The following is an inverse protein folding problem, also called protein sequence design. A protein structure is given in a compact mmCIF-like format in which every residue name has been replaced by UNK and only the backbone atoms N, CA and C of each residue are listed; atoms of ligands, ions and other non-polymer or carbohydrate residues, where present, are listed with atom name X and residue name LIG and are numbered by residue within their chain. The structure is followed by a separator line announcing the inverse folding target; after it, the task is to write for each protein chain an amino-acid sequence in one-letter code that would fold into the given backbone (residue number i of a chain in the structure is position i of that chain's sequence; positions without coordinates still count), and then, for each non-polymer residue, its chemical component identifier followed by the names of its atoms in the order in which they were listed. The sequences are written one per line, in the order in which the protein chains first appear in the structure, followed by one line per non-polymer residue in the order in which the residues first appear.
data_IF_803757311859
#
_entry.id   IF_803757311859
#
_cell.length_a   1.000
_cell.length_b   1.000
_cell.length_c   1.000
_cell.angle_alpha   90.00
_cell.angle_beta   90.00
_cell.angle_gamma   90.00
#
_symmetry.space_group_name_H-M   'P 1'
#
loop_
_entity.id
_entity.type
_entity.pdbx_description
1 polymer ?
#
# COMPACT_ATOMS: atom_id res chain seq x y z
N UNK A 1 -2.27 -9.18 12.12
CA UNK A 1 -1.49 -7.99 12.08
C UNK A 1 -2.11 -6.80 11.51
N UNK A 2 -1.95 -5.46 12.16
CA UNK A 2 -2.08 -3.93 11.61
C UNK A 2 -1.67 -3.65 10.80
N UNK A 3 -2.00 -3.52 9.56
CA UNK A 3 -1.31 -2.30 8.62
C UNK A 3 -1.34 -1.15 8.39
N UNK A 4 -0.80 -0.29 8.33
CA UNK A 4 -1.50 0.93 8.07
C UNK A 4 -0.97 1.61 7.35
N UNK A 5 -1.34 2.04 5.72
CA UNK A 5 -0.99 2.88 4.54
C UNK A 5 -1.31 4.45 4.21
N UNK A 6 -0.27 5.00 4.52
CA UNK A 6 -0.60 6.20 3.88
C UNK A 6 -0.32 6.84 2.41
N UNK A 7 -1.22 7.27 1.71
CA UNK A 7 -0.94 7.36 0.40
C UNK A 7 -0.35 9.03 0.11
N UNK A 8 0.66 8.74 -0.29
CA UNK A 8 2.21 9.95 -0.27
C UNK A 8 1.88 10.95 -1.55
N UNK A 9 1.02 11.46 -1.34
CA UNK A 9 1.42 12.89 -2.88
C UNK A 9 2.54 12.76 -3.15
N UNK A 10 3.09 13.23 -4.61
CA UNK A 10 4.01 13.84 -5.34
C UNK A 10 3.75 15.39 -4.38
N UNK A 11 5.64 15.97 -4.83
CA UNK A 11 5.59 17.04 -4.51
C UNK A 11 4.56 18.25 -5.02
N UNK A 12 4.80 18.12 -6.62
CA UNK A 12 3.90 18.77 -7.39
C UNK A 12 2.25 18.60 -7.87
N UNK A 13 1.73 17.35 -6.46
CA UNK A 13 0.50 17.51 -6.23
C UNK A 13 -0.37 18.30 -6.23
N UNK A 14 -1.55 18.52 -6.61
CA UNK A 14 -2.57 18.92 -6.23
C UNK A 14 -2.65 19.13 -4.21
N UNK A 15 -3.40 20.11 -3.61
CA UNK A 15 -3.48 19.61 -2.30
C UNK A 15 -4.06 18.76 -1.78
N UNK A 16 -4.18 17.74 -0.52
CA UNK A 16 -5.06 16.53 -0.17
C UNK A 16 -6.37 16.83 -0.04
N UNK A 17 -7.40 17.67 0.07
CA UNK A 17 -8.72 18.31 -0.20
C UNK A 17 -8.87 18.25 -1.72
N UNK A 18 -8.05 18.64 -2.56
CA UNK A 18 -8.59 18.65 -4.10
C UNK A 18 -9.31 17.53 -4.51
N UNK A 19 -10.57 18.01 -5.52
CA UNK A 19 -11.34 17.26 -6.02
C UNK A 19 -10.73 15.58 -7.04
N UNK A 20 -9.42 16.07 -7.85
CA UNK A 20 -9.02 14.18 -8.34
C UNK A 20 -8.02 13.81 -7.31
N UNK A 21 -7.29 14.46 -6.32
CA UNK A 21 -6.51 13.67 -4.66
C UNK A 21 -7.65 12.88 -3.98
N UNK A 22 -8.91 13.61 -4.01
CA UNK A 22 -10.18 12.88 -3.51
C UNK A 22 -10.29 11.69 -4.32
N UNK A 23 -10.61 11.56 -5.39
CA UNK A 23 -10.58 11.04 -6.11
C UNK A 23 -9.83 9.71 -6.23
N UNK A 24 -8.63 9.39 -6.39
CA UNK A 24 -7.75 8.75 -6.42
C UNK A 24 -7.76 8.20 -4.79
N UNK A 25 -8.45 8.81 -3.75
CA UNK A 25 -8.27 8.15 -2.33
C UNK A 25 -9.70 7.43 -2.32
N UNK A 26 -10.79 7.58 -3.65
CA UNK A 26 -12.26 7.23 -3.67
C UNK A 26 -11.91 5.39 -4.15
N UNK A 27 -11.01 5.88 -5.57
CA UNK A 27 -10.70 4.78 -6.02
C UNK A 27 -9.83 3.85 -5.54
N UNK A 28 -9.00 4.12 -4.54
CA UNK A 28 -8.18 3.03 -3.69
C UNK A 28 -9.22 2.89 -2.77
N UNK A 29 -10.21 3.27 -1.91
CA UNK A 29 -10.99 2.99 -1.49
C UNK A 29 -12.14 1.50 -2.07
N UNK A 30 -12.73 2.24 -2.71
CA UNK A 30 -13.24 1.13 -3.63
C UNK A 30 -12.92 0.04 -4.24
N UNK A 31 -11.78 -0.36 -4.56
CA UNK A 31 -10.98 -1.73 -4.60
C UNK A 31 -10.57 -2.24 -3.26
N UNK A 32 -10.56 -1.53 -2.34
CA UNK A 32 -11.19 -2.60 -0.78
C UNK A 32 -12.21 -3.16 -1.06
N UNK A 33 -13.25 -1.98 -0.89
CA UNK A 33 -14.98 -2.33 -0.80
C UNK A 33 -15.04 -3.18 -1.40
N UNK A 34 -14.68 -3.65 -2.71
CA UNK A 34 -15.12 -4.38 -3.70
C UNK A 34 -14.78 -5.74 -3.49
N UNK A 35 -13.52 -5.94 -2.91
CA UNK A 35 -13.27 -6.92 -2.52
C UNK A 35 -13.42 -7.78 -1.61
N UNK A 36 -14.27 -6.58 -0.32
CA UNK A 36 -14.67 -7.19 1.08
C UNK A 36 -13.68 -6.90 1.86
N UNK A 37 -12.76 -6.97 1.45
CA UNK A 37 -11.53 -5.82 2.49
C UNK A 37 -12.10 -4.78 3.44
N UNK A 38 -11.97 -5.02 5.36
CA UNK A 38 -12.15 -4.74 5.99
C UNK A 38 -10.98 -3.52 6.37
N UNK A 39 -11.46 -2.00 6.22
CA UNK A 39 -10.57 -1.04 6.57
C UNK A 39 -10.78 -0.02 7.78
N UNK A 40 -10.42 0.57 8.34
CA UNK A 40 -10.74 2.11 8.77
C UNK A 40 -9.95 3.02 7.97
N UNK A 41 -10.57 4.10 8.06
CA UNK A 41 -9.93 5.47 7.30
C UNK A 41 -9.96 6.63 8.02
N UNK A 42 -9.04 7.60 7.69
CA UNK A 42 -8.97 8.47 8.90
C UNK A 42 -9.51 9.78 7.37
N UNK A 43 -9.74 10.21 8.79
CA UNK A 43 -10.48 11.68 7.95
C UNK A 43 -10.56 13.21 8.51
N UNK A 44 -10.36 13.87 8.24
CA UNK A 44 -10.23 15.36 8.60
C UNK A 44 -12.15 15.93 8.31
N UNK A 45 -12.02 16.04 9.44
CA UNK A 45 -14.22 16.57 9.93
C UNK A 45 -13.88 18.24 10.65
N UNK A 46 -14.76 18.98 10.43
CA UNK A 46 -14.88 20.44 10.63
C UNK A 46 -16.12 20.29 11.58
N UNK A 47 -15.98 21.20 12.56
CA UNK A 47 -16.94 21.48 14.01
C UNK A 47 -17.69 22.49 13.19
N UNK A 48 -18.26 22.55 11.93
CA UNK A 48 -18.92 23.05 11.44
C UNK A 48 -20.67 22.18 10.68
N UNK A 49 -21.18 22.86 10.91
CA UNK A 49 -22.60 21.93 10.02
C UNK A 49 -22.38 21.70 8.72
N UNK A 50 -22.34 22.97 8.15
CA UNK A 50 -22.30 22.98 6.47
C UNK A 50 -20.42 22.72 5.92
N UNK A 51 -19.56 22.31 6.76
CA UNK A 51 -18.06 22.09 6.35
C UNK A 51 -18.14 20.16 5.83
N UNK A 52 -18.13 19.84 4.66
CA UNK A 52 -17.79 18.47 4.36
C UNK A 52 -16.17 18.19 4.54
N UNK A 53 -16.18 16.85 5.49
CA UNK A 53 -14.78 16.87 5.92
C UNK A 53 -14.20 16.07 4.82
N UNK A 54 -12.79 15.35 4.60
CA UNK A 54 -11.93 15.16 3.07
C UNK A 54 -11.55 14.40 4.24
N UNK A 55 -10.68 12.67 2.92
CA UNK A 55 -9.79 11.68 3.35
C UNK A 55 -9.06 12.39 3.59
N UNK A 56 -7.53 11.42 4.55
CA UNK A 56 -6.53 12.18 4.69
C UNK A 56 -5.33 10.79 3.87
N UNK A 57 -5.85 10.29 2.86
CA UNK A 57 -5.36 8.96 2.65
C UNK A 57 -5.14 8.42 3.39
N UNK A 58 -4.78 7.96 4.56
CA UNK A 58 -4.35 6.97 5.79
C UNK A 58 -5.54 5.89 5.95
N UNK A 59 -5.22 4.74 5.86
CA UNK A 59 -5.94 3.30 5.79
C UNK A 59 -5.48 2.61 7.03
N UNK A 60 -5.63 2.05 7.44
CA UNK A 60 -5.59 0.76 8.78
C UNK A 60 -6.38 -1.09 8.28
N UNK A 61 -5.73 -1.43 7.90
CA UNK A 61 -5.94 -2.51 7.14
C UNK A 61 -5.50 -3.75 8.17
N UNK A 62 -6.30 -5.15 8.20
CA UNK A 62 -6.29 -6.10 8.85
C UNK A 62 -5.45 -6.81 7.91
N UNK A 63 -4.22 -7.47 7.92
CA UNK A 63 -3.30 -7.54 6.97
C UNK A 63 -3.31 -9.14 7.24
N UNK A 64 -3.41 -9.57 6.21
CA UNK A 64 -3.27 -11.29 5.70
C UNK A 64 -2.81 -11.20 4.35
N UNK A 65 -2.02 -12.79 4.26
CA UNK A 65 -1.51 -12.96 2.35
C UNK A 65 -2.37 -12.85 1.50
N UNK A 66 -4.22 -12.86 1.61
CA UNK A 66 -4.95 -13.17 1.16
C UNK A 66 -5.26 -11.78 0.31
N UNK A 67 -5.51 -10.82 1.60
CA UNK A 67 -5.19 -9.41 0.93
C UNK A 67 -4.29 -8.49 0.05
N UNK A 68 -3.08 -9.41 0.29
CA UNK A 68 -2.27 -8.47 -0.32
C UNK A 68 -2.32 -8.39 -1.88
N UNK A 69 -2.74 -9.07 -2.59
CA UNK A 69 -2.68 -8.85 -4.15
C UNK A 69 -3.95 -7.71 -4.52
N UNK A 70 -5.35 -7.12 -3.29
CA UNK A 70 -6.16 -6.41 -3.56
C UNK A 70 -5.22 -5.37 -2.89
N UNK A 71 -4.22 -5.50 -2.56
CA UNK A 71 -3.56 -4.17 -2.03
C UNK A 71 -2.65 -4.13 -2.98
N UNK A 72 -1.93 -4.47 -3.93
CA UNK A 72 -1.28 -4.33 -4.56
C UNK A 72 -2.06 -4.06 -6.05
N UNK A 73 -3.01 -4.19 -6.49
CA UNK A 73 -3.98 -3.67 -7.43
C UNK A 73 -4.61 -1.91 -7.03
N UNK A 74 -4.96 -2.10 -5.46
CA UNK A 74 -5.69 -0.78 -5.19
C UNK A 74 -4.24 0.46 -5.16
N UNK A 75 -3.29 0.23 -5.21
CA UNK A 75 -2.05 0.74 -4.42
C UNK A 75 -1.41 0.87 -6.25
N UNK A 76 -1.67 -0.19 -7.03
CA UNK A 76 -1.25 0.37 -8.44
C UNK A 76 -1.84 1.52 -9.28
N UNK A 77 -3.20 1.87 -9.13
CA UNK A 77 -3.71 2.70 -9.26
C UNK A 77 -3.65 4.17 -8.59
N UNK A 78 -3.35 4.36 -7.46
CA UNK A 78 -2.02 5.03 -6.81
C UNK A 78 -1.10 5.57 -7.69
N UNK A 79 0.40 4.70 -8.24
CA UNK A 79 0.97 4.92 -8.26
C UNK A 79 1.13 4.96 -10.10
N UNK A 80 -0.25 4.99 -11.19
CA UNK A 80 -0.04 5.15 -11.89
C UNK A 80 -0.84 6.95 -12.31
N UNK A 81 -1.21 7.07 -11.22
CA UNK A 81 -2.21 8.25 -11.63
C UNK A 81 -1.41 9.33 -11.87
N UNK A 82 0.07 9.06 -11.21
CA UNK A 82 0.98 10.35 -11.40
C UNK A 82 2.18 10.00 -10.46
N UNK A 83 3.34 10.50 -11.55
CA UNK A 83 4.51 10.11 -11.10
C UNK A 83 5.44 10.97 -9.77
N UNK A 84 6.10 10.52 -9.06
CA UNK A 84 6.24 10.44 -8.10
C UNK A 84 5.73 10.27 -6.34
N UNK A 85 4.46 10.03 -6.49
CA UNK A 85 3.91 9.30 -5.73
C UNK A 85 4.29 7.83 -4.91
N UNK A 86 4.36 8.29 -3.62
CA UNK A 86 4.66 7.15 -2.61
C UNK A 86 3.41 6.43 -1.67
N UNK A 87 3.87 5.35 -1.29
CA UNK A 87 2.81 4.94 -0.30
C UNK A 87 4.03 4.87 0.98
N UNK A 88 3.50 4.78 2.28
CA UNK A 88 4.02 4.39 3.00
C UNK A 88 3.25 3.95 4.21
N UNK A 89 4.12 2.99 4.50
CA UNK A 89 3.71 1.20 5.10
C UNK A 89 4.06 1.42 6.33
N UNK A 90 3.32 1.19 7.67
CA UNK A 90 3.44 0.67 9.07
C UNK A 90 2.92 -0.50 9.35
N UNK A 91 3.89 -1.45 9.94
CA UNK A 91 3.93 -3.11 10.29
C UNK A 91 4.48 -3.11 11.40
N UNK A 92 3.53 -3.02 12.43
CA UNK A 92 4.25 -2.98 14.17
C UNK A 92 4.96 -2.26 14.46
N UNK A 93 4.91 -1.23 13.99
CA UNK A 93 5.68 0.22 14.34
C UNK A 93 7.45 0.42 13.06
N UNK A 94 7.26 -0.51 12.59
CA UNK A 94 7.90 -0.62 10.97
C UNK A 94 7.68 -0.06 10.22
N UNK A 95 8.25 1.38 10.03
CA UNK A 95 7.95 2.11 8.89
C UNK A 95 8.69 2.55 7.32
N UNK A 96 7.88 1.45 6.60
CA UNK A 96 8.63 2.19 4.90
C UNK A 96 8.06 2.81 4.49
N UNK A 97 8.72 3.05 3.04
CA UNK A 97 8.32 4.09 1.74
C UNK A 97 8.51 2.84 0.53
N UNK A 98 7.92 2.77 -0.23
CA UNK A 98 7.40 2.61 -1.31
C UNK A 98 7.09 3.46 -2.62
N UNK A 99 7.42 3.43 -4.04
CA UNK A 99 7.56 4.19 -5.12
C UNK A 99 7.00 3.12 -6.00
N UNK A 100 6.84 2.38 -5.63
CA UNK A 100 6.11 0.85 -6.73
C UNK A 100 5.57 0.13 -6.40
N UNK A 101 4.68 -1.04 -7.34
CA UNK A 101 4.24 -1.96 -6.87
C UNK A 101 5.44 -2.98 -6.33
N UNK A 102 6.55 -3.42 -6.91
CA UNK A 102 7.52 -4.35 -6.82
C UNK A 102 8.41 -3.92 -5.66
N UNK A 103 8.33 -2.51 -5.47
CA UNK A 103 9.15 -2.00 -3.84
C UNK A 103 7.83 -2.38 -2.77
N UNK A 104 7.08 -2.24 -3.17
CA UNK A 104 5.81 -2.82 -1.48
C UNK A 104 5.66 -3.78 -1.42
N UNK A 105 5.77 -5.11 -2.46
CA UNK A 105 5.60 -6.31 -2.25
C UNK A 105 7.14 -6.85 -1.60
N UNK A 106 8.31 -6.43 -2.59
CA UNK A 106 9.33 -6.60 -1.44
C UNK A 106 9.45 -6.55 -0.11
N UNK A 107 9.23 -5.19 0.19
CA UNK A 107 9.29 -4.38 1.54
C UNK A 107 7.94 -5.44 2.71
N UNK A 108 6.50 -5.76 2.04
CA UNK A 108 5.98 -6.83 2.78
C UNK A 108 6.76 -8.16 2.94
N UNK A 109 7.00 -8.82 2.11
CA UNK A 109 8.26 -9.88 1.87
C UNK A 109 9.62 -10.24 2.87
N UNK A 110 9.74 -8.93 2.82
CA UNK A 110 11.28 -8.74 3.83
C UNK A 110 10.64 -8.57 5.42
N UNK A 111 9.67 -7.95 5.30
CA UNK A 111 8.97 -7.68 7.04
C UNK A 111 8.88 -9.34 7.75
N UNK A 112 7.51 -9.93 6.47
CA UNK A 112 7.31 -11.21 7.16
C UNK A 112 8.48 -12.12 7.58
N UNK A 113 9.44 -11.90 6.66
CA UNK A 113 10.95 -13.26 6.79
C UNK A 113 11.37 -12.75 7.85
N UNK A 114 11.60 -11.23 8.23
CA UNK A 114 12.28 -10.39 9.49
C UNK A 114 11.22 -10.99 10.20
N UNK A 115 9.88 -11.19 10.37
CA UNK A 115 9.01 -11.38 11.76
C UNK A 115 8.68 -12.92 12.28
N UNK A 116 8.91 -13.74 11.22
CA UNK A 116 9.06 -15.28 11.20
C UNK A 116 10.23 -15.67 11.64
N UNK A 117 11.71 -15.25 11.46
CA UNK A 117 12.61 -15.30 11.75
C UNK A 117 13.81 -15.72 10.68
N UNK A 118 13.11 -15.42 9.72
CA UNK A 118 14.08 -16.18 8.39
C UNK A 118 14.69 -15.47 7.64
N UNK A 119 15.82 -15.80 7.66
CA UNK A 119 16.61 -14.25 6.66
C UNK A 119 16.09 -14.92 4.76
N UNK A 120 15.45 -13.34 4.81
CA UNK A 120 15.26 -13.07 3.59
C UNK A 120 16.46 -13.14 2.29
N UNK A 121 16.10 -14.06 1.75
CA UNK A 121 17.02 -14.21 0.30
C UNK A 121 16.58 -14.05 -0.77
N UNK A 122 16.67 -12.82 -1.35
CA UNK A 122 16.42 -12.24 -2.76
C UNK A 122 16.48 -12.74 -3.76
N UNK A 123 17.51 -13.72 -3.82
CA UNK A 123 18.07 -14.50 -4.74
C UNK A 123 17.27 -16.06 -4.79
N UNK A 124 16.58 -15.97 -3.40
CA UNK A 124 16.26 -17.32 -3.76
C UNK A 124 15.11 -17.76 -5.11
N UNK A 125 14.72 -16.91 -5.57
CA UNK A 125 13.61 -16.72 -7.05
C UNK A 125 14.26 -16.74 -7.98
N UNK A 126 15.47 -16.91 -8.13
CA UNK A 126 16.56 -16.68 -9.39
C UNK A 126 16.58 -18.24 -9.72
N UNK A 127 16.60 -19.13 -8.84
CA UNK A 127 17.49 -20.37 -9.29
C UNK A 127 16.21 -21.67 -9.53
N UNK A 128 15.29 -21.68 -10.52
CA UNK A 128 14.53 -22.57 -11.56
C UNK A 128 15.88 -23.74 -11.69
N UNK A 129 14.95 -25.31 -12.12
CA UNK A 129 16.25 -26.30 -12.15
C UNK A 129 16.40 -26.20 -13.61
N UNK A 130 17.50 -25.58 -13.48
CA UNK A 130 18.10 -25.84 -15.17
C UNK A 130 19.58 -26.24 -14.84
N UNK A 131 19.77 -28.00 -14.37
CA UNK A 131 20.50 -28.44 -14.46
C UNK A 131 20.28 -29.82 -14.97
N UNK A 132 20.32 -30.57 -15.75
CA UNK A 132 20.80 -31.85 -15.53
C UNK A 132 22.41 -31.86 -16.06
N UNK A 133 23.45 -32.34 -15.21
CA UNK A 133 23.94 -33.40 -15.36
C UNK A 133 24.78 -33.65 -16.36
N UNK A 134 26.56 -33.64 -16.00
CA UNK A 134 26.99 -33.84 -17.34
C UNK A 134 27.41 -35.17 -17.36
N UNK A 135 27.91 -35.49 -18.83
CA UNK A 135 28.87 -36.36 -19.11
C UNK A 135 29.99 -35.41 -20.70
#
# INVERSE_FOLDING_TARGET
MQLKIKLVAAADDQPTKSTSIQQDYRSFRSTLDDAGVKYSQRSMVFDSAEALGYSLGEFAIEFTKTVLPVLTAAVGGWFLARKGRKIRLEMDGVILEAGSIKEMEKLVELYESVRDGQVYDPDSHRNGPDSPSGR
#
